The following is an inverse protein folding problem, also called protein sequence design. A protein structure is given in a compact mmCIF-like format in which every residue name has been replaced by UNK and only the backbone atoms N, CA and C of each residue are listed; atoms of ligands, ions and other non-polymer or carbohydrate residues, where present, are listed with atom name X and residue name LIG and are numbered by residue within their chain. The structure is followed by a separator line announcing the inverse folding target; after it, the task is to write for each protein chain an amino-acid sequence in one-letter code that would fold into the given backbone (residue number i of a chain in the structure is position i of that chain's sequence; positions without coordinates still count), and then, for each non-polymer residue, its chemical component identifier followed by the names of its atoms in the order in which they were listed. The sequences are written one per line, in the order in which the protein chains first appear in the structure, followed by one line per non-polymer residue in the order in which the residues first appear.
data_IF_541026209195
#
_entry.id   IF_541026209195
#
_cell.length_a   1.000
_cell.length_b   1.000
_cell.length_c   1.000
_cell.angle_alpha   90.00
_cell.angle_beta   90.00
_cell.angle_gamma   90.00
#
_symmetry.space_group_name_H-M   'P 1'
#
loop_
_entity.id
_entity.type
_entity.pdbx_description
1 polymer ?
#
# COMPACT_ATOMS: atom_id res chain seq x y z
N UNK A 1 -6.26 4.44 5.03
CA UNK A 1 -6.90 5.18 3.75
C UNK A 1 -7.96 4.67 3.03
N UNK A 2 -9.06 5.19 2.80
CA UNK A 2 -10.14 5.34 2.37
C UNK A 2 -10.07 4.69 0.71
N UNK A 3 -11.48 4.14 0.42
CA UNK A 3 -10.81 3.69 -0.91
C UNK A 3 -11.69 5.00 -2.01
N UNK A 4 -12.27 5.69 -1.23
CA UNK A 4 -13.00 7.01 -2.26
C UNK A 4 -11.85 8.02 -2.10
N UNK A 5 -10.95 7.81 -1.57
CA UNK A 5 -9.61 9.22 -1.38
C UNK A 5 -8.82 8.29 -2.67
N UNK A 6 -9.08 6.92 -2.57
CA UNK A 6 -7.51 6.56 -3.36
C UNK A 6 -8.34 6.46 -4.95
N UNK A 7 -9.67 6.57 -5.00
CA UNK A 7 -10.75 6.41 -6.58
C UNK A 7 -10.11 7.92 -7.44
N UNK A 8 -10.09 9.03 -6.05
CA UNK A 8 -9.92 10.48 -6.47
C UNK A 8 -8.69 10.56 -7.53
N UNK A 9 -7.75 10.14 -7.20
CA UNK A 9 -6.23 9.88 -7.61
C UNK A 9 -5.89 9.50 -8.69
N UNK A 10 -4.95 10.20 -10.00
CA UNK A 10 -4.62 9.51 -11.24
C UNK A 10 -4.23 8.16 -11.34
N UNK A 11 -3.84 7.73 -11.99
CA UNK A 11 -3.23 6.14 -12.49
C UNK A 11 -1.47 6.44 -11.65
N UNK A 12 -0.77 7.91 -12.36
CA UNK A 12 0.35 7.87 -12.45
C UNK A 12 0.61 7.82 -10.74
N UNK A 13 -0.50 9.18 -10.19
CA UNK A 13 -0.63 9.04 -8.47
C UNK A 13 -0.53 7.65 -7.82
N UNK A 14 -1.53 7.08 -8.45
CA UNK A 14 -1.60 5.53 -7.49
C UNK A 14 -0.54 4.46 -7.81
N UNK A 15 0.23 4.83 -8.51
CA UNK A 15 1.45 3.86 -9.11
C UNK A 15 2.33 4.84 -7.80
N UNK A 16 2.48 5.86 -7.90
CA UNK A 16 3.70 6.22 -6.73
C UNK A 16 3.32 6.24 -5.56
N UNK A 17 2.34 6.60 -5.01
CA UNK A 17 1.49 5.75 -4.11
C UNK A 17 1.88 4.26 -3.97
N UNK A 18 1.91 3.69 -4.90
CA UNK A 18 1.54 1.91 -4.24
C UNK A 18 3.57 1.52 -4.45
N UNK A 19 4.15 2.65 -4.71
CA UNK A 19 5.80 2.39 -4.75
C UNK A 19 6.04 2.80 -3.10
N UNK A 20 5.81 4.00 -2.80
CA UNK A 20 5.89 4.59 -1.58
C UNK A 20 5.82 3.58 -0.48
N UNK A 21 4.16 2.96 -0.31
CA UNK A 21 3.81 1.87 0.65
C UNK A 21 4.71 0.64 0.68
N UNK A 22 5.20 0.01 -0.69
CA UNK A 22 5.77 -1.00 -0.63
C UNK A 22 6.74 -0.99 -0.25
N UNK A 23 7.57 0.32 -0.30
CA UNK A 23 8.89 0.37 0.14
C UNK A 23 9.15 0.91 1.96
N UNK A 24 8.15 1.49 2.19
CA UNK A 24 7.64 1.36 3.64
C UNK A 24 7.18 0.25 4.25
N UNK A 25 6.39 -0.61 3.78
CA UNK A 25 6.37 -2.27 3.95
C UNK A 25 7.40 -3.01 4.13
N UNK A 26 8.76 -2.63 3.09
CA UNK A 26 9.34 -3.60 3.02
C UNK A 26 10.63 -3.11 4.54
N UNK A 27 10.84 -1.62 4.33
CA UNK A 27 11.69 -1.13 5.71
C UNK A 27 10.99 -1.69 6.89
N UNK A 28 9.64 -1.82 7.13
CA UNK A 28 9.53 -2.18 8.20
C UNK A 28 9.39 -3.37 8.69
N UNK A 29 9.06 -4.69 7.41
CA UNK A 29 9.26 -5.92 7.75
C UNK A 29 10.94 -6.44 8.00
N UNK A 30 12.24 -5.58 7.46
CA UNK A 30 13.33 -5.67 8.03
C UNK A 30 13.44 -5.44 9.06
N UNK A 31 13.01 -4.19 9.59
CA UNK A 31 13.42 -3.97 11.00
C UNK A 31 12.80 -4.84 12.08
N UNK A 32 11.32 -5.69 11.33
CA UNK A 32 11.27 -6.61 12.15
C UNK A 32 12.16 -7.88 12.54
N UNK A 33 12.07 -8.15 10.95
CA UNK A 33 13.13 -9.28 11.33
C UNK A 33 14.56 -9.56 11.94
N UNK A 34 14.96 -7.98 12.54
CA UNK A 34 16.52 -7.80 12.63
C UNK A 34 15.99 -7.52 14.22
N UNK A 35 15.24 -8.04 14.56
CA UNK A 35 14.93 -7.46 15.97
C UNK A 35 14.43 -6.07 16.85
N UNK A 36 14.62 -5.16 15.68
CA UNK A 36 13.69 -4.19 15.76
C UNK A 36 12.51 -3.84 16.49
N UNK A 37 12.26 -3.18 17.29
CA UNK A 37 10.44 -2.58 18.06
C UNK A 37 10.10 -2.17 16.84
N UNK A 38 8.80 -3.51 16.13
CA UNK A 38 8.18 -2.59 15.42
C UNK A 38 6.47 -3.14 15.61
N UNK A 39 6.07 -2.07 15.08
CA UNK A 39 4.51 -2.30 15.82
C UNK A 39 3.72 -3.25 14.22
N UNK A 40 3.38 -4.22 14.97
CA UNK A 40 3.10 -5.46 13.67
C UNK A 40 1.32 -4.64 13.28
N UNK A 41 0.98 -3.75 14.07
CA UNK A 41 -0.43 -3.17 13.99
C UNK A 41 0.12 -2.24 12.36
N UNK A 42 0.83 -1.52 12.60
CA UNK A 42 1.38 -1.01 11.60
C UNK A 42 1.63 -2.09 10.42
N UNK A 43 2.44 -2.89 10.29
CA UNK A 43 2.74 -3.95 9.62
C UNK A 43 1.40 -4.28 8.92
N UNK A 44 0.83 -4.45 9.49
CA UNK A 44 -0.70 -4.87 9.08
C UNK A 44 -1.49 -3.72 8.19
N UNK A 45 -1.98 -2.49 8.81
CA UNK A 45 -2.10 -1.64 7.94
C UNK A 45 -1.73 -1.13 6.89
N UNK A 46 -0.12 -1.41 7.11
CA UNK A 46 0.67 -1.37 5.37
C UNK A 46 0.10 -2.19 4.39
N UNK A 47 0.17 -3.54 5.06
CA UNK A 47 -0.43 -4.75 3.65
C UNK A 47 -1.60 -4.18 3.29
N UNK A 48 -2.43 -3.63 3.98
CA UNK A 48 -3.62 -3.45 4.21
C UNK A 48 -3.95 -2.17 2.73
N UNK A 49 -3.16 -1.56 3.30
CA UNK A 49 -3.17 -0.47 2.40
C UNK A 49 -2.66 -0.40 1.25
N UNK A 50 -1.83 -1.68 0.89
CA UNK A 50 -1.05 -1.69 -0.20
C UNK A 50 -1.81 -2.40 -0.95
N UNK A 51 -2.63 -3.40 -0.69
CA UNK A 51 -3.76 -4.12 -1.10
C UNK A 51 -4.90 -3.40 -1.98
N UNK A 52 -5.49 -2.27 -1.02
CA UNK A 52 -6.41 -1.18 -1.45
C UNK A 52 -5.45 -0.56 -2.54
N UNK A 53 -4.70 0.13 -2.71
CA UNK A 53 -4.16 0.72 -3.78
C UNK A 53 -3.72 -0.17 -5.16
N UNK A 54 -3.32 -1.21 -4.93
CA UNK A 54 -3.15 -2.36 -6.04
C UNK A 54 -4.83 -2.39 -6.67
N UNK A 55 -5.90 -2.87 -5.98
CA UNK A 55 -7.36 -2.81 -5.88
C UNK A 55 -7.69 -1.72 -7.10
N UNK A 56 -7.66 -0.58 -6.17
CA UNK A 56 -8.08 0.84 -7.26
C UNK A 56 -7.23 0.56 -8.38
N UNK A 57 -6.13 0.30 -8.98
CA UNK A 57 -5.24 0.69 -9.58
C UNK A 57 -5.80 -0.08 -10.79
N UNK A 58 -5.99 -1.56 -9.98
CA UNK A 58 -6.29 -2.32 -11.42
C UNK A 58 -7.72 -2.10 -11.59
N UNK A 59 -8.60 -1.20 -11.15
CA UNK A 59 -10.41 -0.93 -11.39
C UNK A 59 -9.66 0.38 -12.43
N UNK A 60 -8.95 0.99 -12.02
CA UNK A 60 -8.59 1.86 -13.67
C UNK A 60 -8.19 1.65 -14.68
N UNK A 61 -7.33 0.88 -14.47
CA UNK A 61 -6.82 -0.11 -15.71
C UNK A 61 -7.80 -0.99 -16.41
N UNK A 62 -8.64 -1.24 -15.90
CA UNK A 62 -9.94 -1.99 -16.09
C UNK A 62 -9.83 -3.35 -16.46
N UNK A 63 -8.93 -3.88 -15.41
CA UNK A 63 -8.77 -5.44 -15.04
C UNK A 63 -9.56 -5.80 -13.82
N UNK A 64 -10.41 -5.07 -14.25
CA UNK A 64 -11.60 -5.68 -12.72
C UNK A 64 -12.12 -7.02 -13.43
N UNK A 65 -12.45 -7.88 -12.76
CA UNK A 65 -13.48 -8.75 -12.59
C UNK A 65 -15.02 -8.96 -12.67
#
# INVERSE_FOLDING_TARGET
MKPRELRELSEDELRAKSQQLRDELFASRIRHSTGQLEDTAKLRRLRRDVARVATVLAQKLGRTQ
#
